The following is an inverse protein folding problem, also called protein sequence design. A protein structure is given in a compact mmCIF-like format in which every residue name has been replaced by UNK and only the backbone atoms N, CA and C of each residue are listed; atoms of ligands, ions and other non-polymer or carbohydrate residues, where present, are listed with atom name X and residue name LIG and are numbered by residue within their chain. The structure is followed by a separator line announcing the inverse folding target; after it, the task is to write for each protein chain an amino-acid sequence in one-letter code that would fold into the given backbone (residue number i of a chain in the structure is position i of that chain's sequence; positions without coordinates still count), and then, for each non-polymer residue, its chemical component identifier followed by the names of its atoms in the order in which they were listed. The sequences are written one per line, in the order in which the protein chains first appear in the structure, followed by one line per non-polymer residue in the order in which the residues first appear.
data_IF_511517877359
#
_entry.id   IF_511517877359
#
_cell.length_a   1.000
_cell.length_b   1.000
_cell.length_c   1.000
_cell.angle_alpha   90.00
_cell.angle_beta   90.00
_cell.angle_gamma   90.00
#
_symmetry.space_group_name_H-M   'P 1'
#
loop_
_entity.id
_entity.type
_entity.pdbx_description
1 polymer ?
#
# COMPACT_ATOMS: atom_id res chain seq x y z
N UNK A 1 6.89 -13.63 -29.19
CA UNK A 1 6.29 -12.97 -28.05
C UNK A 1 5.74 -13.96 -27.09
N UNK A 2 4.93 -14.94 -27.46
CA UNK A 2 4.31 -16.02 -26.05
C UNK A 2 5.22 -16.21 -25.41
N UNK A 3 6.36 -16.44 -25.28
CA UNK A 3 8.04 -16.86 -24.35
C UNK A 3 8.65 -15.50 -23.61
N UNK A 4 8.32 -14.41 -23.72
CA UNK A 4 8.44 -13.30 -23.16
C UNK A 4 7.85 -13.31 -22.56
N UNK A 5 6.47 -13.71 -22.65
CA UNK A 5 5.14 -13.06 -21.62
C UNK A 5 5.10 -14.60 -20.53
N UNK A 6 5.86 -15.78 -20.62
CA UNK A 6 6.01 -16.81 -19.82
C UNK A 6 7.33 -16.53 -18.85
N UNK A 7 7.96 -15.20 -19.33
CA UNK A 7 9.36 -14.73 -18.16
C UNK A 7 8.98 -15.28 -16.68
N UNK A 8 10.08 -15.77 -15.59
CA UNK A 8 9.69 -16.28 -14.68
C UNK A 8 9.32 -14.81 -13.97
N UNK A 9 10.34 -13.24 -14.12
CA UNK A 9 9.88 -12.20 -13.48
C UNK A 9 8.49 -11.62 -14.11
N UNK A 10 8.53 -11.43 -15.11
CA UNK A 10 6.82 -11.48 -15.51
C UNK A 10 5.70 -12.04 -14.83
N UNK A 11 5.71 -13.36 -14.70
CA UNK A 11 4.97 -14.07 -14.03
C UNK A 11 4.68 -14.04 -12.25
N UNK A 12 5.93 -13.07 -12.05
CA UNK A 12 5.65 -12.84 -10.76
C UNK A 12 4.94 -11.54 -10.62
N UNK A 13 5.30 -10.67 -11.53
CA UNK A 13 4.79 -9.46 -11.13
C UNK A 13 3.48 -9.06 -11.78
N UNK A 14 2.76 -9.82 -12.70
CA UNK A 14 1.78 -9.94 -12.86
C UNK A 14 0.26 -9.93 -11.92
N UNK A 15 -0.36 -9.53 -11.69
CA UNK A 15 -1.35 -9.60 -11.05
C UNK A 15 -2.21 -10.85 -11.52
N UNK A 16 -2.19 -12.41 -10.88
CA UNK A 16 -3.10 -13.03 -11.36
C UNK A 16 -4.50 -13.02 -10.66
N UNK A 17 -4.98 -11.77 -10.50
CA UNK A 17 -6.63 -11.40 -9.86
C UNK A 17 -6.88 -12.46 -8.87
N UNK A 18 -6.12 -13.18 -8.14
CA UNK A 18 -6.53 -14.48 -7.07
C UNK A 18 -7.04 -13.77 -5.98
N UNK A 19 -6.27 -12.45 -5.39
CA UNK A 19 -6.87 -11.73 -4.50
C UNK A 19 -7.52 -10.14 -4.67
N UNK A 20 -8.44 -10.41 -4.57
CA UNK A 20 -9.39 -9.53 -4.74
C UNK A 20 -9.37 -8.25 -3.20
N UNK A 21 -9.07 -7.09 -3.25
CA UNK A 21 -8.58 -6.32 -1.88
C UNK A 21 -9.96 -6.58 -1.23
N UNK A 22 -9.44 -6.74 0.46
CA UNK A 22 -10.68 -6.60 1.73
C UNK A 22 -11.05 -5.55 1.25
N UNK A 23 -12.52 -5.42 1.73
CA UNK A 23 -12.90 -4.01 2.02
C UNK A 23 -12.27 -2.77 2.89
N UNK A 24 -11.81 -3.95 4.45
CA UNK A 24 -10.82 -3.50 5.35
C UNK A 24 -9.63 -2.47 4.68
N UNK A 25 -8.79 -3.61 3.82
CA UNK A 25 -8.03 -2.47 3.12
C UNK A 25 -8.01 -1.61 1.75
N UNK A 26 -9.30 -1.83 1.33
CA UNK A 26 -9.92 -0.28 0.40
C UNK A 26 -10.56 0.86 1.51
N UNK A 27 -10.26 0.92 2.61
CA UNK A 27 -11.40 2.14 3.39
C UNK A 27 -10.25 2.27 4.97
N UNK A 28 -9.54 1.72 4.95
CA UNK A 28 -8.55 1.74 5.91
C UNK A 28 -7.98 3.42 5.66
N UNK A 29 -7.63 3.18 4.72
CA UNK A 29 -6.28 4.66 4.60
C UNK A 29 -8.04 5.91 4.88
N UNK A 30 -9.03 6.30 3.92
CA UNK A 30 -9.44 7.42 3.94
C UNK A 30 -10.20 7.40 5.52
N UNK A 31 -10.67 6.05 6.15
CA UNK A 31 -11.29 5.92 7.61
C UNK A 31 -10.01 6.75 8.36
N UNK A 32 -8.87 6.15 8.55
CA UNK A 32 -7.82 6.83 9.43
C UNK A 32 -7.80 7.83 9.19
N UNK A 33 -7.53 8.55 8.23
CA UNK A 33 -7.18 10.15 8.09
C UNK A 33 -8.78 10.79 8.85
N UNK A 34 -9.73 10.04 8.31
CA UNK A 34 -11.33 10.95 8.98
C UNK A 34 -11.01 10.89 10.68
N UNK A 35 -10.62 10.14 11.02
CA UNK A 35 -10.29 9.88 12.71
C UNK A 35 -9.02 10.20 13.30
N UNK A 36 -8.26 10.69 12.42
CA UNK A 36 -7.50 12.10 12.54
C UNK A 36 -7.74 13.16 12.55
N UNK A 37 -8.40 13.50 11.45
CA UNK A 37 -9.62 14.96 11.61
C UNK A 37 -9.77 15.13 12.62
N UNK A 38 -10.83 13.95 13.30
CA UNK A 38 -11.40 14.08 14.19
C UNK A 38 -10.77 13.97 15.63
N UNK A 39 -9.72 13.35 15.89
CA UNK A 39 -9.11 13.67 16.53
C UNK A 39 -7.85 15.11 16.59
N UNK A 40 -7.94 15.38 16.00
CA UNK A 40 -6.67 16.60 15.93
C UNK A 40 -7.80 17.94 16.49
N UNK A 41 -9.13 17.46 16.04
CA UNK A 41 -9.95 18.72 16.31
C UNK A 41 -10.08 18.81 18.44
N UNK A 42 -10.34 17.08 18.64
CA UNK A 42 -10.57 17.09 19.55
C UNK A 42 -9.19 17.42 20.50
N UNK A 43 -7.89 17.35 20.10
CA UNK A 43 -6.98 17.42 20.27
C UNK A 43 -7.09 19.26 20.67
N UNK A 44 -6.95 19.91 19.69
CA UNK A 44 -6.82 21.68 19.66
C UNK A 44 -7.70 22.37 20.50
N UNK A 45 -8.78 21.92 20.46
CA UNK A 45 -10.04 22.55 21.54
C UNK A 45 -9.22 22.23 22.83
N UNK A 46 -8.81 21.11 23.25
CA UNK A 46 -8.42 20.50 24.71
C UNK A 46 -6.84 21.77 25.09
N UNK A 47 -6.22 21.99 23.92
CA UNK A 47 -5.07 22.74 24.16
C UNK A 47 -5.76 24.44 23.93
N UNK A 48 -6.35 24.83 23.42
CA UNK A 48 -7.16 25.89 23.46
C UNK A 48 -7.99 26.15 24.96
N UNK A 49 -7.97 25.83 25.71
CA UNK A 49 -9.10 25.26 27.17
C UNK A 49 -10.20 25.05 26.82
N UNK A 50 -10.90 25.15 25.68
CA UNK A 50 -12.33 24.80 25.20
C UNK A 50 -12.75 23.53 25.62
N UNK A 51 -14.25 22.90 26.30
CA UNK A 51 -14.72 22.23 25.93
C UNK A 51 -14.35 20.80 24.91
N UNK A 52 -14.27 19.61 24.80
CA UNK A 52 -13.71 19.08 23.38
C UNK A 52 -15.13 19.22 22.45
N UNK A 53 -15.98 18.38 22.89
CA UNK A 53 -17.16 18.64 22.11
C UNK A 53 -17.87 20.08 21.38
N UNK A 54 -16.86 21.08 21.74
CA UNK A 54 -17.24 22.55 21.42
C UNK A 54 -17.58 22.86 20.05
N UNK A 55 -18.80 22.86 19.04
CA UNK A 55 -19.01 23.63 17.99
C UNK A 55 -18.52 22.00 16.91
N UNK A 56 -19.97 21.14 17.17
CA UNK A 56 -20.18 20.07 16.16
C UNK A 56 -20.33 20.45 14.84
N UNK A 57 -20.25 21.71 14.21
CA UNK A 57 -19.94 21.85 12.98
C UNK A 57 -18.17 21.65 12.87
N UNK A 58 -17.43 22.27 13.41
CA UNK A 58 -15.82 22.09 12.92
C UNK A 58 -15.29 20.25 13.23
N UNK A 59 -16.08 19.71 14.13
CA UNK A 59 -15.69 18.06 14.15
C UNK A 59 -16.21 17.15 12.57
N UNK A 60 -17.55 17.67 12.36
CA UNK A 60 -18.11 17.40 11.27
C UNK A 60 -17.13 18.03 9.76
N UNK A 61 -16.41 18.94 9.87
CA UNK A 61 -16.16 19.73 8.91
C UNK A 61 -14.79 18.93 8.10
N UNK A 62 -13.64 18.89 9.67
CA UNK A 62 -12.40 18.41 9.46
C UNK A 62 -12.56 17.06 9.45
N UNK A 63 -13.31 15.88 9.62
CA UNK A 63 -13.77 14.93 9.46
C UNK A 63 -13.54 14.20 8.68
N UNK A 64 -15.16 14.89 7.37
CA UNK A 64 -15.03 14.90 5.75
C UNK A 64 -14.66 15.37 5.45
N UNK A 65 -13.87 16.67 5.69
CA UNK A 65 -12.89 17.18 5.07
C UNK A 65 -11.25 16.20 5.03
N UNK A 66 -10.49 15.60 5.66
CA UNK A 66 -9.86 14.78 5.62
C UNK A 66 -10.22 13.34 5.41
N UNK A 67 -11.21 12.74 5.17
CA UNK A 67 -11.84 11.63 4.93
C UNK A 67 -11.80 11.71 3.37
N UNK A 68 -12.07 12.96 2.54
CA UNK A 68 -11.83 12.97 1.67
C UNK A 68 -10.57 13.30 0.82
N UNK A 69 -10.21 14.38 1.35
CA UNK A 69 -8.69 13.85 1.00
C UNK A 69 -7.94 12.66 1.05
N UNK A 70 -8.30 11.94 2.25
CA UNK A 70 -7.59 10.32 2.00
C UNK A 70 -7.83 9.79 0.95
N UNK A 71 -9.33 9.83 0.93
CA UNK A 71 -10.00 9.15 -0.69
C UNK A 71 -8.80 9.60 -1.90
N UNK A 72 -8.74 10.98 -2.18
CA UNK A 72 -8.32 10.95 -3.59
C UNK A 72 -6.46 10.80 -3.52
N UNK A 73 -6.11 11.17 -2.23
CA UNK A 73 -4.67 10.76 -2.13
C UNK A 73 -4.59 9.38 -1.91
N UNK A 74 -5.67 8.16 -1.47
CA UNK A 74 -5.37 6.97 -1.76
C UNK A 74 -5.35 6.88 -2.98
N UNK A 75 -6.26 6.86 -4.09
CA UNK A 75 -6.43 6.57 -5.19
C UNK A 75 -4.92 7.36 -6.41
N UNK A 76 -4.87 8.51 -6.09
CA UNK A 76 -3.45 8.46 -6.52
C UNK A 76 -2.29 7.57 -6.00
N UNK A 77 -2.51 7.52 -5.10
CA UNK A 77 -1.73 6.60 -4.64
C UNK A 77 -1.29 5.34 -5.45
N UNK A 78 -2.62 5.13 -5.65
CA UNK A 78 -2.94 3.05 -5.99
C UNK A 78 -2.31 3.83 -7.90
N UNK A 79 -3.07 4.52 -8.45
CA UNK A 79 -2.56 4.92 -9.97
C UNK A 79 -1.05 4.91 -9.66
N UNK A 80 -1.03 5.75 -9.26
CA UNK A 80 1.08 5.59 -9.11
C UNK A 80 1.51 4.25 -8.84
N UNK A 81 1.30 3.53 -8.15
CA UNK A 81 1.91 1.98 -8.33
C UNK A 81 1.44 1.30 -9.36
N UNK A 82 0.22 1.59 -9.97
CA UNK A 82 -0.02 0.66 -11.18
C UNK A 82 0.77 0.92 -12.23
N UNK A 83 1.08 2.32 -12.09
CA UNK A 83 2.09 2.75 -13.05
C UNK A 83 3.20 2.41 -13.61
N UNK A 84 3.65 2.71 -11.67
CA UNK A 84 5.18 1.74 -11.79
C UNK A 84 5.07 0.31 -11.99
N UNK A 85 4.46 -0.30 -11.23
CA UNK A 85 4.36 -1.72 -11.54
C UNK A 85 4.63 -2.23 -13.52
N UNK A 86 3.88 -1.59 -14.40
CA UNK A 86 3.20 -1.21 -15.83
C UNK A 86 4.63 -1.13 -16.42
N UNK A 87 5.39 -0.04 -15.50
CA UNK A 87 6.50 0.29 -16.06
C UNK A 87 8.21 -0.82 -15.99
N UNK A 88 7.90 -1.37 -14.87
CA UNK A 88 8.84 -2.47 -14.42
C UNK A 88 8.59 -4.01 -15.80
N UNK A 89 7.25 -4.38 -15.58
CA UNK A 89 6.71 -5.24 -16.93
C UNK A 89 6.98 -4.84 -18.11
N UNK A 90 7.09 -3.54 -18.39
CA UNK A 90 7.56 -3.29 -19.74
C UNK A 90 9.31 -3.23 -19.70
N UNK A 91 10.01 -3.06 -18.99
CA UNK A 91 11.45 -2.42 -18.80
C UNK A 91 11.92 -4.27 -19.33
N UNK A 92 11.08 -5.51 -18.08
CA UNK A 92 11.73 -6.49 -18.17
C UNK A 92 11.42 -7.51 -19.49
N UNK A 93 10.12 -7.07 -20.25
CA UNK A 93 10.32 -7.56 -21.55
C UNK A 93 11.18 -7.18 -22.72
N UNK A 94 11.66 -5.81 -22.15
CA UNK A 94 12.66 -5.57 -23.22
C UNK A 94 13.63 -6.01 -22.99
N UNK A 95 14.11 -6.45 -22.26
CA UNK A 95 15.53 -7.21 -21.49
C UNK A 95 15.67 -8.54 -20.81
N UNK A 96 14.90 -9.43 -21.42
CA UNK A 96 14.71 -10.60 -20.79
C UNK A 96 16.00 -11.08 -19.72
N UNK A 97 17.23 -10.68 -20.67
CA UNK A 97 18.63 -11.65 -20.27
C UNK A 97 19.08 -11.00 -18.86
N UNK A 98 18.83 -9.54 -18.53
CA UNK A 98 19.26 -8.87 -17.25
C UNK A 98 18.21 -9.97 -16.12
N UNK A 99 17.58 -10.42 -16.44
CA UNK A 99 16.82 -11.38 -15.32
C UNK A 99 16.76 -12.92 -15.28
N UNK A 100 17.91 -13.62 -15.47
CA UNK A 100 17.96 -15.16 -15.40
C UNK A 100 17.31 -15.47 -14.31
N UNK A 101 16.41 -16.88 -14.62
CA UNK A 101 15.64 -17.55 -13.89
C UNK A 101 16.94 -18.41 -12.62
N UNK A 102 16.06 -18.08 -10.98
CA UNK A 102 17.36 -18.20 -10.40
C UNK A 102 17.16 -19.71 -10.17
N UNK A 103 17.98 -20.33 -10.08
CA UNK A 103 17.86 -21.87 -9.35
C UNK A 103 17.72 -22.08 -8.14
N UNK A 104 16.20 -22.70 -7.47
CA UNK A 104 15.66 -22.81 -6.49
C UNK A 104 16.16 -23.78 -5.93
N UNK A 105 16.67 -23.88 -4.63
CA UNK A 105 18.07 -24.57 -3.90
C UNK A 105 16.59 -24.98 -2.60
N UNK A 106 16.62 -26.39 -2.27
CA UNK A 106 15.43 -26.72 -0.84
C UNK A 106 16.79 -25.90 0.15
N UNK A 107 16.00 -25.73 0.97
CA UNK A 107 16.48 -25.74 2.51
C UNK A 107 17.44 -26.54 3.36
N UNK A 108 17.03 -28.22 2.83
CA UNK A 108 18.13 -29.13 3.03
C UNK A 108 19.29 -28.99 2.62
N UNK A 109 19.43 -28.03 1.29
CA UNK A 109 20.74 -28.18 0.51
C UNK A 109 21.42 -26.72 1.20
N UNK A 110 21.01 -25.62 1.90
CA UNK A 110 21.22 -24.34 2.36
C UNK A 110 21.87 -25.06 3.43
N UNK A 111 22.88 -24.95 3.88
CA UNK A 111 23.48 -24.52 5.31
C UNK A 111 23.89 -23.29 5.98
N UNK A 112 23.14 -23.10 6.62
CA UNK A 112 23.06 -21.35 6.73
C UNK A 112 24.04 -21.61 8.94
N UNK A 113 24.09 -20.72 9.31
CA UNK A 113 24.76 -20.36 10.26
C UNK A 113 23.85 -20.19 11.34
N UNK A 114 23.91 -20.96 12.31
CA UNK A 114 22.91 -21.12 13.40
C UNK A 114 23.60 -20.04 14.66
N UNK A 115 22.55 -19.11 14.71
CA UNK A 115 22.98 -18.30 15.89
C UNK A 115 22.34 -18.54 17.15
N UNK A 116 22.55 -19.00 17.88
CA UNK A 116 21.74 -19.09 19.27
C UNK A 116 21.40 -17.59 19.90
N UNK A 117 19.83 -17.78 20.41
CA UNK A 117 19.55 -16.73 21.45
C UNK A 117 20.13 -17.29 22.94
N UNK A 118 20.77 -17.14 23.69
CA UNK A 118 21.71 -17.23 24.96
C UNK A 118 21.08 -16.19 26.16
#
# INVERSE_FOLDING_TARGET
MSEIEEHYAIKLLTNTFNRQPSIITQWIIPVSCGAFGFAAICGSKYFMKRPVFSGIQHHILYTCGLFAFGYVANKYRDDYYADRDAMYRHYISLHPDDFPAPERKKYGEILQRWQPIR
#
